data_IF_489856076280
#
_entry.id   IF_489856076280
#
_cell.length_a   1.000
_cell.length_b   1.000
_cell.length_c   1.000
_cell.angle_alpha   90.00
_cell.angle_beta   90.00
_cell.angle_gamma   90.00
#
_symmetry.space_group_name_H-M   'P 1'
#
loop_
_entity.id
_entity.type
_entity.pdbx_description
1 polymer ?
#
# COMPACT_ATOMS: atom_id res chain seq x y z
N UNK A 1 -8.35 -29.77 -11.12
CA UNK A 1 -7.28 -30.89 -11.69
C UNK A 1 -6.16 -29.52 -11.60
N UNK A 2 -5.05 -29.28 -10.85
CA UNK A 2 -3.66 -28.80 -10.92
C UNK A 2 -2.50 -28.94 -11.55
N UNK A 3 -2.78 -30.08 -12.62
CA UNK A 3 -1.91 -30.54 -13.62
C UNK A 3 -1.42 -29.08 -14.72
N UNK A 4 -0.85 -28.27 -14.47
CA UNK A 4 -0.79 -27.22 -15.37
C UNK A 4 -0.40 -26.36 -14.93
N UNK A 5 -0.68 -25.64 -13.71
CA UNK A 5 -0.41 -24.11 -13.16
C UNK A 5 1.17 -24.54 -12.36
N UNK A 6 2.17 -23.40 -13.33
CA UNK A 6 3.56 -22.91 -12.39
C UNK A 6 3.22 -22.11 -11.38
N UNK A 7 4.20 -22.05 -10.35
CA UNK A 7 4.61 -20.87 -9.19
C UNK A 7 4.93 -19.39 -10.53
N UNK A 8 3.70 -18.66 -10.00
CA UNK A 8 4.08 -16.96 -10.22
C UNK A 8 4.97 -16.50 -9.22
N UNK A 9 6.82 -15.86 -10.27
CA UNK A 9 7.40 -14.82 -9.67
C UNK A 9 6.54 -13.65 -9.72
N UNK A 10 6.88 -12.87 -8.32
CA UNK A 10 6.39 -11.74 -8.02
C UNK A 10 7.93 -10.76 -7.03
N UNK A 11 7.60 -9.46 -7.66
CA UNK A 11 9.01 -9.07 -6.89
C UNK A 11 8.86 -8.28 -5.79
N UNK A 12 9.82 -7.83 -4.84
CA UNK A 12 9.67 -7.60 -3.60
C UNK A 12 10.35 -6.25 -3.62
N UNK A 13 10.30 -5.79 -3.14
CA UNK A 13 11.06 -4.52 -2.56
C UNK A 13 11.76 -4.13 -1.24
N UNK A 14 12.99 -3.75 -1.46
CA UNK A 14 14.12 -3.30 -0.33
C UNK A 14 14.35 -2.13 0.35
N UNK A 15 13.46 -2.01 1.25
CA UNK A 15 13.21 -0.55 1.49
C UNK A 15 14.66 0.22 2.05
N UNK A 16 16.01 -0.36 2.50
CA UNK A 16 17.03 -0.04 2.81
C UNK A 16 17.57 0.65 1.41
N UNK A 17 17.55 0.06 0.51
CA UNK A 17 18.12 0.16 -0.84
C UNK A 17 17.30 1.04 -1.71
N UNK A 18 15.70 0.73 -1.37
CA UNK A 18 15.59 1.69 -2.32
C UNK A 18 15.04 1.03 -3.24
N UNK A 19 15.21 -0.48 -4.05
CA UNK A 19 15.08 -0.78 -4.77
C UNK A 19 14.08 -2.48 -5.27
N UNK A 20 12.98 -2.21 -6.31
CA UNK A 20 12.96 -3.70 -6.56
C UNK A 20 13.75 -5.04 -6.38
N UNK A 21 13.36 -5.95 -6.03
CA UNK A 21 13.99 -7.26 -6.39
C UNK A 21 13.26 -8.09 -6.60
N UNK A 22 13.51 -8.77 -7.83
CA UNK A 22 13.05 -9.59 -8.77
C UNK A 22 13.08 -10.94 -8.01
N UNK A 23 11.56 -11.79 -8.33
CA UNK A 23 11.64 -13.16 -7.84
C UNK A 23 11.96 -12.82 -6.20
N UNK A 24 11.35 -11.97 -5.28
CA UNK A 24 11.22 -11.99 -4.18
C UNK A 24 10.07 -13.14 -3.79
N UNK A 25 9.29 -13.20 -4.08
CA UNK A 25 7.80 -13.34 -3.75
C UNK A 25 7.30 -14.70 -4.89
N UNK A 26 7.25 -15.94 -4.40
CA UNK A 26 6.62 -17.06 -5.03
C UNK A 26 5.05 -17.21 -4.70
N UNK A 27 4.39 -17.03 -5.64
CA UNK A 27 2.79 -17.55 -5.60
C UNK A 27 2.58 -18.79 -6.25
N UNK A 28 2.18 -20.05 -5.35
CA UNK A 28 2.27 -21.22 -5.94
C UNK A 28 1.22 -21.64 -6.50
N UNK A 29 0.81 -22.72 -7.13
CA UNK A 29 -0.89 -22.92 -8.20
C UNK A 29 -1.90 -23.03 -6.74
N UNK A 30 -1.29 -23.33 -6.06
CA UNK A 30 -2.24 -24.18 -4.68
C UNK A 30 -2.67 -23.02 -3.85
N UNK A 31 -1.96 -22.13 -3.85
CA UNK A 31 -2.36 -20.40 -3.14
C UNK A 31 -3.86 -20.60 -3.84
N UNK A 32 -5.08 -19.86 -2.75
CA UNK A 32 -6.20 -19.83 -2.97
C UNK A 32 -6.36 -17.98 -2.51
N UNK A 33 -5.90 -17.60 -1.65
CA UNK A 33 -5.90 -16.20 -1.54
C UNK A 33 -4.71 -15.01 -1.41
N UNK A 34 -5.02 -14.53 -1.91
CA UNK A 34 -3.50 -13.28 -2.25
C UNK A 34 -4.06 -11.76 -2.18
N UNK A 35 -3.60 -11.39 -1.29
CA UNK A 35 -3.56 -10.18 -0.45
C UNK A 35 -2.78 -9.00 -1.31
N UNK A 36 -3.25 -8.62 -1.64
CA UNK A 36 -2.49 -6.86 -2.38
C UNK A 36 -2.36 -6.21 -2.03
N UNK A 37 -1.64 -5.18 -1.05
CA UNK A 37 -1.60 -4.33 -0.54
C UNK A 37 -0.75 -3.42 -1.39
N UNK A 38 -1.05 -2.09 -1.46
CA UNK A 38 -0.12 -0.79 -1.85
C UNK A 38 -0.84 0.52 -1.70
N UNK A 39 -0.37 1.63 -1.88
CA UNK A 39 -0.97 2.82 -1.84
C UNK A 39 -1.94 3.31 -3.05
N UNK A 40 -1.91 2.91 -4.31
CA UNK A 40 -2.26 3.31 -5.72
C UNK A 40 -3.45 1.73 -5.63
N UNK A 41 -3.48 0.75 -5.30
CA UNK A 41 -4.85 -0.56 -5.27
C UNK A 41 -5.97 -0.04 -5.80
N UNK A 42 -6.77 1.31 -4.83
CA UNK A 42 -8.04 1.58 -5.58
C UNK A 42 -8.28 2.91 -6.55
N UNK A 43 -6.51 3.19 -6.98
CA UNK A 43 -6.75 4.67 -7.84
C UNK A 43 -7.04 4.14 -9.07
N UNK A 44 -8.23 5.24 -9.52
CA UNK A 44 -8.62 5.16 -10.62
C UNK A 44 -8.65 5.37 -12.34
N UNK A 45 -7.42 6.08 -11.94
CA UNK A 45 -6.39 7.20 -13.39
C UNK A 45 -5.65 6.63 -14.13
N UNK A 46 -5.73 6.05 -14.95
CA UNK A 46 -4.86 6.06 -16.30
C UNK A 46 -4.53 4.41 -16.34
N UNK A 47 -3.62 3.86 -16.01
CA UNK A 47 -3.46 2.55 -16.33
C UNK A 47 -3.55 1.59 -14.74
N UNK A 48 -3.76 2.25 -13.28
CA UNK A 48 -4.20 2.14 -12.47
C UNK A 48 -5.65 1.82 -12.61
N UNK A 49 -6.81 2.28 -13.69
CA UNK A 49 -8.17 1.93 -13.69
C UNK A 49 -8.32 0.18 -13.60
N UNK A 50 -7.34 0.00 -14.54
CA UNK A 50 -7.84 -1.40 -14.93
C UNK A 50 -7.80 -2.49 -13.45
N UNK A 51 -7.11 -1.98 -12.50
CA UNK A 51 -6.91 -3.09 -11.50
C UNK A 51 -8.23 -3.72 -10.66
N UNK A 52 -8.85 -2.17 -10.85
CA UNK A 52 -10.87 -2.51 -10.22
C UNK A 52 -11.39 -3.86 -11.04
N UNK A 53 -11.11 -3.85 -12.06
CA UNK A 53 -11.24 -5.32 -12.84
C UNK A 53 -10.68 -6.75 -11.86
N UNK A 54 -9.43 -6.76 -11.60
CA UNK A 54 -8.96 -7.76 -11.09
C UNK A 54 -8.54 -8.59 -9.87
N UNK A 55 -9.67 -7.73 -9.01
CA UNK A 55 -9.67 -8.14 -7.29
C UNK A 55 -11.18 -8.12 -7.53
N UNK A 56 -11.39 -9.13 -6.61
CA UNK A 56 -12.75 -10.04 -5.91
C UNK A 56 -13.28 -9.35 -4.86
N UNK A 57 -12.56 -8.87 -4.06
CA UNK A 57 -12.73 -7.24 -2.68
C UNK A 57 -11.98 -6.47 -2.96
N UNK A 58 -12.00 -5.59 -2.31
CA UNK A 58 -11.21 -4.28 -2.50
C UNK A 58 -11.45 -3.32 -0.83
N UNK A 59 -10.47 -3.37 -0.12
CA UNK A 59 -10.43 -2.94 0.90
C UNK A 59 -9.46 -1.29 1.49
N UNK A 60 -10.43 -0.60 1.95
CA UNK A 60 -9.69 0.59 2.30
C UNK A 60 -9.43 0.78 4.02
N UNK A 61 -8.14 1.33 4.23
CA UNK A 61 -7.66 1.66 5.32
C UNK A 61 -8.05 2.96 5.79
N UNK A 62 -9.04 3.08 6.73
CA UNK A 62 -10.08 4.29 6.83
C UNK A 62 -9.14 4.63 8.48
N UNK A 63 -8.35 5.60 8.18
CA UNK A 63 -7.07 6.50 9.17
C UNK A 63 -7.35 7.68 8.95
N UNK A 64 -7.75 8.69 9.98
CA UNK A 64 -7.59 10.15 9.80
C UNK A 64 -5.93 10.40 9.14
N UNK A 65 -5.94 11.55 8.36
CA UNK A 65 -4.97 12.09 7.64
C UNK A 65 -3.86 12.31 8.76
N UNK A 66 -4.39 13.13 10.00
CA UNK A 66 -3.26 13.38 11.23
C UNK A 66 -2.76 11.79 11.74
N UNK A 67 -3.85 11.19 12.18
CA UNK A 67 -2.79 9.72 12.53
C UNK A 67 -1.99 9.13 11.61
N UNK A 68 -2.25 9.09 10.37
CA UNK A 68 -1.39 8.34 8.99
C UNK A 68 0.18 9.08 9.30
N UNK A 69 -0.31 10.48 9.20
CA UNK A 69 1.03 11.70 8.85
C UNK A 69 2.22 11.43 10.43
N UNK A 70 1.53 10.75 11.60
CA UNK A 70 2.15 11.50 13.10
C UNK A 70 2.45 9.92 12.70
N UNK A 71 2.50 8.23 12.27
CA UNK A 71 3.22 7.62 12.21
C UNK A 71 4.11 7.75 11.44
N UNK A 72 3.68 8.00 10.18
CA UNK A 72 4.60 8.09 8.92
C UNK A 72 5.92 9.02 9.33
N UNK A 73 5.89 10.39 9.91
CA UNK A 73 7.22 10.76 10.42
C UNK A 73 7.86 10.15 11.50
N UNK A 74 7.15 9.90 12.27
CA UNK A 74 7.61 8.97 13.57
C UNK A 74 8.79 7.59 12.91
N UNK A 75 8.17 7.11 11.77
CA UNK A 75 8.48 5.83 11.15
C UNK A 75 10.11 6.77 9.99
N UNK A 76 9.95 7.81 9.73
CA UNK A 76 11.06 8.66 8.87
C UNK A 76 12.25 8.90 10.01
N UNK A 77 11.96 9.15 11.16
CA UNK A 77 13.04 9.42 12.39
C UNK A 77 13.39 8.22 12.69
N UNK A 78 12.81 6.84 13.14
CA UNK A 78 13.06 6.05 13.25
C UNK A 78 14.18 4.94 12.07
N UNK A 79 13.64 5.01 10.91
CA UNK A 79 14.83 4.46 9.78
C UNK A 79 15.54 4.93 9.39
N UNK A 80 15.53 6.46 9.59
CA UNK A 80 16.58 7.39 8.53
C UNK A 80 17.23 8.48 9.55
N UNK A 81 16.97 7.91 11.17
CA UNK A 81 17.40 9.02 12.11
C UNK A 81 16.95 10.56 11.84
N UNK A 82 16.38 10.83 11.16
CA UNK A 82 15.90 12.24 10.91
C UNK A 82 15.35 12.73 12.01
N UNK A 83 15.35 14.60 12.07
CA UNK A 83 15.07 15.17 13.16
C UNK A 83 13.81 15.29 13.07
N UNK A 84 12.77 15.72 13.84
CA UNK A 84 11.33 15.48 13.83
C UNK A 84 10.80 16.48 12.34
N UNK A 85 11.81 17.45 12.66
CA UNK A 85 11.33 18.86 11.46
C UNK A 85 11.76 18.13 10.40
N UNK A 86 12.36 17.47 10.14
CA UNK A 86 12.62 17.23 8.66
C UNK A 86 11.98 15.53 8.38
N UNK A 87 11.42 14.99 9.92
CA UNK A 87 10.65 14.06 9.10
C UNK A 87 9.38 14.72 8.63
N UNK A 88 8.63 15.96 9.23
CA UNK A 88 7.52 16.53 9.04
C UNK A 88 7.60 16.92 7.50
N UNK A 89 9.11 18.21 7.42
CA UNK A 89 8.70 18.35 5.85
C UNK A 89 8.80 17.30 4.78
N UNK A 90 9.64 16.34 5.05
CA UNK A 90 9.80 14.93 4.09
C UNK A 90 8.24 14.75 4.04
N UNK A 91 7.43 14.34 5.05
CA UNK A 91 6.33 13.86 4.98
C UNK A 91 5.04 14.70 4.41
N UNK A 92 5.17 15.76 4.37
CA UNK A 92 4.63 16.69 3.80
C UNK A 92 4.74 17.01 2.32
N UNK A 93 5.73 16.47 2.01
CA UNK A 93 5.56 16.29 0.73
C UNK A 93 4.77 15.03 -0.38
N UNK A 94 5.19 14.42 -0.32
CA UNK A 94 5.18 13.23 -1.51
C UNK A 94 4.13 12.61 -1.04
N UNK A 95 4.12 12.29 0.65
CA UNK A 95 2.97 11.20 1.07
C UNK A 95 1.44 12.05 1.74
N UNK A 96 1.81 13.16 1.45
CA UNK A 96 0.31 14.31 1.60
C UNK A 96 -0.24 14.33 0.36
N UNK A 97 0.27 14.46 -0.60
CA UNK A 97 0.42 14.80 -1.89
C UNK A 97 -0.47 13.00 -2.58
N UNK A 98 0.42 11.75 -1.90
CA UNK A 98 -0.53 10.50 -2.05
C UNK A 98 -1.61 10.10 -1.51
N UNK A 99 -1.62 11.15 -0.12
CA UNK A 99 -3.05 10.48 0.72
C UNK A 99 -3.91 11.38 -0.19
N UNK A 100 -3.72 12.43 -0.14
CA UNK A 100 -5.12 13.38 -1.09
C UNK A 100 -5.13 12.33 -2.41
N UNK A 101 -4.51 11.82 -3.21
CA UNK A 101 -4.95 11.12 -4.90
C UNK A 101 -5.58 10.15 -3.87
N UNK A 102 -5.27 9.35 -3.02
CA UNK A 102 -5.81 7.63 -2.55
C UNK A 102 -7.19 8.31 -1.91
N UNK A 103 -7.48 9.04 -1.26
CA UNK A 103 -8.27 9.47 -0.44
C UNK A 103 -9.67 9.06 -0.93
N UNK A 104 -9.92 9.43 -2.78
CA UNK A 104 -11.28 9.44 -3.58
C UNK A 104 -11.39 7.23 -3.27
N UNK A 105 -10.58 7.05 -3.18
CA UNK A 105 -11.21 5.58 -3.17
C UNK A 105 -11.37 5.00 -2.34
N UNK A 106 -11.38 5.54 -1.46
CA UNK A 106 -12.02 5.76 -0.08
C UNK A 106 -14.11 4.69 -0.07
N UNK A 107 -14.34 5.83 -1.04
CA UNK A 107 -15.76 5.90 -1.71
C UNK A 107 -15.97 4.61 -2.46
N UNK A 108 -15.44 4.04 -3.18
CA UNK A 108 -15.37 3.13 -4.17
C UNK A 108 -14.75 1.50 -3.60
N UNK A 109 -14.29 1.24 -1.79
CA UNK A 109 -13.71 0.42 -1.71
C UNK A 109 -15.04 -0.91 -1.41
N UNK A 110 -15.21 -1.79 -1.29
CA UNK A 110 -16.11 -2.97 -0.86
C UNK A 110 -16.11 -2.72 0.99
N UNK A 111 -15.31 -2.56 1.46
CA UNK A 111 -14.98 -2.16 2.85
C UNK A 111 -14.25 -1.46 3.41
N UNK A 112 -14.72 -0.74 4.60
CA UNK A 112 -13.95 0.18 5.58
C UNK A 112 -13.28 -0.28 6.22
N UNK A 113 -11.72 -0.45 6.82
CA UNK A 113 -11.34 -1.21 7.78
C UNK A 113 -10.78 0.08 8.40
N UNK A 114 -11.48 0.52 9.90
CA UNK A 114 -11.38 1.48 10.85
C UNK A 114 -9.76 1.13 11.49
N UNK A 115 -9.00 2.19 11.62
CA UNK A 115 -7.69 2.10 12.84
C UNK A 115 -8.38 2.20 14.05
N UNK A 116 -7.94 1.26 14.79
CA UNK A 116 -8.44 1.07 16.40
C UNK A 116 -7.97 2.38 17.32
N UNK A 117 -7.30 2.99 16.59
CA UNK A 117 -7.22 4.83 17.43
C UNK A 117 -8.30 5.86 17.56
N UNK A 118 -9.47 5.17 16.17
CA UNK A 118 -10.28 5.81 17.03
C UNK A 118 -11.66 5.91 17.38
N UNK A 119 -11.29 5.91 18.97
CA UNK A 119 -12.00 5.68 20.03
C UNK A 119 -12.11 6.99 21.01
#
# INVERSE_FOLDING_TARGET
DSAGKKAVGWPGFEHEAGDPVDDAIFVPPECRLILVEGIYTLYREGEWAELERLFDETWFLDVSVETAMSRVYKRHMEAWGMSEDEAREKAAGNDLLNCANITPGREQADYLVGSRENS
#
